data_IF_294829323176
#
_entry.id   IF_294829323176
#
_cell.length_a   1.000
_cell.length_b   1.000
_cell.length_c   1.000
_cell.angle_alpha   90.00
_cell.angle_beta   90.00
_cell.angle_gamma   90.00
#
_symmetry.space_group_name_H-M   'P 1'
#
loop_
_entity.id
_entity.type
_entity.pdbx_description
1 polymer ?
#
# COMPACT_ATOMS: atom_id res chain seq x y z
N UNK A 1 4.23 34.84 -14.60
CA UNK A 1 4.02 36.36 -14.56
C UNK A 1 2.29 36.43 -15.18
N UNK A 2 1.51 37.71 -14.16
CA UNK A 2 0.59 37.84 -14.29
C UNK A 2 0.49 39.14 -14.51
N UNK A 3 0.28 39.12 -16.38
CA UNK A 3 0.11 40.59 -16.63
C UNK A 3 -1.45 41.32 -16.04
N UNK A 4 -1.51 42.46 -15.32
CA UNK A 4 -2.50 43.39 -15.28
C UNK A 4 -2.69 44.69 -15.93
N UNK A 5 -3.88 44.32 -16.63
CA UNK A 5 -4.33 45.67 -17.43
C UNK A 5 -4.64 46.76 -16.05
N UNK A 6 -4.38 48.25 -16.27
CA UNK A 6 -5.01 49.01 -15.23
C UNK A 6 -5.73 49.93 -16.51
N UNK A 7 -7.22 49.89 -16.10
CA UNK A 7 -7.85 50.94 -17.16
C UNK A 7 -8.12 51.87 -16.23
N UNK A 8 -7.82 53.12 -16.42
CA UNK A 8 -7.78 54.93 -15.85
C UNK A 8 -9.06 55.43 -16.64
N UNK A 9 -10.31 55.12 -16.21
CA UNK A 9 -11.55 56.29 -16.32
C UNK A 9 -11.78 56.92 -14.60
N UNK A 10 -11.39 57.99 -14.87
CA UNK A 10 -11.90 58.88 -13.93
C UNK A 10 -13.64 58.68 -13.29
N UNK A 11 -13.73 58.50 -11.92
CA UNK A 11 -14.76 58.75 -10.98
C UNK A 11 -14.67 58.61 -9.77
N UNK A 12 -14.85 59.59 -9.09
CA UNK A 12 -14.41 59.64 -7.58
C UNK A 12 -15.52 58.15 -6.92
N UNK A 13 -14.47 57.56 -6.40
CA UNK A 13 -15.19 56.70 -4.52
C UNK A 13 -14.05 56.07 -4.69
N UNK A 14 -13.72 55.43 -3.35
CA UNK A 14 -12.91 54.93 -2.43
C UNK A 14 -12.52 53.95 -3.51
N UNK A 15 -11.58 52.91 -3.54
CA UNK A 15 -10.95 51.93 -4.12
C UNK A 15 -11.01 51.07 -3.02
N UNK A 16 -11.51 50.67 -2.01
CA UNK A 16 -11.52 49.52 -1.35
C UNK A 16 -10.89 48.58 -1.90
N UNK A 17 -9.87 48.07 -1.75
CA UNK A 17 -8.98 46.96 -2.40
C UNK A 17 -9.56 46.03 -1.39
N UNK A 18 -10.42 45.12 -1.97
CA UNK A 18 -10.68 44.20 -1.41
C UNK A 18 -9.95 42.82 -1.49
N UNK A 19 -8.89 42.69 -0.83
CA UNK A 19 -7.67 41.85 0.04
C UNK A 19 -9.03 40.54 -0.15
N UNK A 20 -9.49 39.33 -0.53
CA UNK A 20 -9.90 38.30 -0.21
C UNK A 20 -8.69 37.62 0.81
N UNK A 21 -9.20 36.96 1.75
CA UNK A 21 -8.28 36.56 2.82
C UNK A 21 -7.78 35.22 1.72
N UNK A 22 -6.58 35.04 2.28
CA UNK A 22 -5.68 33.97 1.36
C UNK A 22 -7.37 32.70 1.55
N UNK A 23 -7.18 31.67 0.39
CA UNK A 23 -8.07 30.85 0.89
C UNK A 23 -7.08 29.54 1.71
N UNK A 24 -7.30 29.65 2.65
CA UNK A 24 -7.10 28.47 3.73
C UNK A 24 -7.13 26.72 3.22
N UNK A 25 -7.17 26.51 2.57
CA UNK A 25 -7.41 24.89 2.27
C UNK A 25 -6.79 24.34 3.47
N UNK A 26 -7.69 23.71 4.25
CA UNK A 26 -7.84 23.02 5.23
C UNK A 26 -6.38 22.14 4.91
N UNK A 27 -5.40 21.61 6.02
CA UNK A 27 -4.17 20.88 5.47
C UNK A 27 -5.28 19.66 5.03
N UNK A 28 -4.43 19.48 3.68
CA UNK A 28 -4.89 17.84 3.31
C UNK A 28 -4.46 16.89 4.43
N UNK A 29 -5.21 16.57 5.05
CA UNK A 29 -4.97 15.19 6.17
C UNK A 29 -4.68 14.07 5.35
N UNK A 30 -3.52 13.67 5.15
CA UNK A 30 -2.86 12.76 4.53
C UNK A 30 -3.89 11.16 5.14
N UNK A 31 -4.60 10.53 4.57
CA UNK A 31 -5.85 9.10 4.81
C UNK A 31 -4.80 8.06 5.37
N UNK A 32 -4.36 7.81 6.64
CA UNK A 32 -3.28 7.23 6.84
C UNK A 32 -3.41 5.30 6.37
N UNK A 33 -4.75 5.47 5.86
CA UNK A 33 -4.97 4.27 4.61
C UNK A 33 -4.58 4.12 3.74
N UNK A 34 -4.93 5.50 2.79
CA UNK A 34 -4.16 5.45 1.54
C UNK A 34 -2.79 5.45 1.35
N UNK A 35 -1.96 5.89 2.29
CA UNK A 35 -0.62 6.20 2.75
C UNK A 35 0.10 4.73 2.49
N UNK A 36 -0.48 3.69 3.06
CA UNK A 36 -0.18 2.46 3.47
C UNK A 36 -0.14 1.95 1.93
N UNK A 37 -0.97 2.31 1.12
CA UNK A 37 -1.11 1.28 -0.26
C UNK A 37 0.20 0.77 -1.30
N UNK A 38 1.52 1.83 -1.14
CA UNK A 38 2.81 1.39 -1.47
C UNK A 38 3.47 0.21 -1.28
N UNK A 39 3.42 0.54 0.67
CA UNK A 39 4.04 -0.80 1.19
C UNK A 39 3.18 -2.44 0.84
N UNK A 40 1.98 -2.15 1.48
CA UNK A 40 0.83 -3.14 1.04
C UNK A 40 1.60 -4.01 -0.73
N UNK A 41 1.43 -2.94 -1.46
CA UNK A 41 1.77 -3.46 -3.17
C UNK A 41 3.44 -4.24 -2.57
N UNK A 42 4.08 -3.32 -2.00
CA UNK A 42 5.83 -4.09 -2.32
C UNK A 42 5.27 -5.26 -1.17
N UNK A 43 5.15 -5.24 -0.47
CA UNK A 43 5.02 -6.70 0.26
C UNK A 43 3.85 -7.97 -0.36
N UNK A 44 2.96 -7.39 -1.04
CA UNK A 44 2.20 -7.95 -2.22
C UNK A 44 2.80 -8.95 -3.42
N UNK A 45 3.60 -7.97 -3.84
CA UNK A 45 4.92 -8.62 -4.82
C UNK A 45 6.00 -9.41 -4.59
N UNK A 46 6.24 -9.33 -3.51
CA UNK A 46 7.13 -10.03 -2.45
C UNK A 46 6.55 -11.43 -2.38
N UNK A 47 5.37 -11.36 -1.97
CA UNK A 47 4.44 -12.89 -1.63
C UNK A 47 4.07 -13.84 -3.10
N UNK A 48 3.94 -12.93 -3.80
CA UNK A 48 3.58 -13.58 -5.01
C UNK A 48 5.25 -14.12 -5.48
N UNK A 49 6.01 -13.64 -5.46
CA UNK A 49 7.53 -14.05 -5.44
C UNK A 49 8.04 -15.46 -5.17
N UNK A 50 7.90 -15.46 -3.73
CA UNK A 50 7.55 -16.33 -2.46
C UNK A 50 7.12 -17.57 -3.04
N UNK A 51 5.53 -17.58 -3.27
CA UNK A 51 4.68 -17.88 -3.56
C UNK A 51 5.09 -19.39 -4.47
N UNK A 52 5.42 -18.49 -5.84
CA UNK A 52 6.22 -19.39 -7.02
C UNK A 52 7.31 -19.99 -6.85
N UNK A 53 8.03 -19.11 -6.11
CA UNK A 53 9.17 -20.38 -6.14
C UNK A 53 9.05 -21.67 -5.47
N UNK A 54 8.19 -21.34 -4.02
CA UNK A 54 7.63 -22.68 -3.22
C UNK A 54 6.98 -23.39 -4.09
N UNK A 55 6.14 -23.28 -4.75
CA UNK A 55 4.90 -24.09 -6.01
C UNK A 55 6.00 -24.95 -6.44
N UNK A 56 7.05 -24.51 -6.99
CA UNK A 56 8.18 -25.13 -7.62
C UNK A 56 9.30 -26.02 -7.20
N UNK A 57 9.36 -25.68 -5.37
CA UNK A 57 10.07 -26.84 -5.11
C UNK A 57 9.64 -27.32 -3.78
N UNK A 58 7.75 -27.42 -4.03
CA UNK A 58 7.26 -28.42 -3.00
C UNK A 58 7.52 -29.96 -3.86
N UNK A 59 7.66 -30.85 -2.67
CA UNK A 59 7.83 -31.99 -3.16
C UNK A 59 6.15 -32.57 -3.40
N UNK A 60 6.68 -33.94 -4.39
CA UNK A 60 5.03 -34.10 -4.62
C UNK A 60 4.46 -34.74 -3.77
N UNK A 61 4.99 -35.47 -2.30
CA UNK A 61 4.48 -35.85 -0.51
C UNK A 61 4.54 -34.44 0.16
N UNK A 62 3.69 -33.65 -0.10
CA UNK A 62 3.97 -32.25 0.65
C UNK A 62 3.51 -32.85 2.19
N UNK A 63 4.93 -32.92 3.46
CA UNK A 63 4.69 -32.90 4.53
C UNK A 63 3.52 -32.18 5.36
N UNK A 64 2.82 -32.63 6.44
CA UNK A 64 2.16 -32.20 6.75
C UNK A 64 1.95 -30.57 7.70
N UNK A 65 3.26 -30.62 8.12
CA UNK A 65 3.62 -29.30 8.78
C UNK A 65 4.04 -28.56 7.91
N UNK A 66 4.53 -28.86 6.35
CA UNK A 66 4.55 -27.59 5.04
C UNK A 66 3.02 -27.47 5.03
N UNK A 67 2.23 -28.08 4.44
CA UNK A 67 0.43 -28.50 4.34
C UNK A 67 0.08 -27.47 5.33
N UNK A 68 -0.20 -27.61 6.75
CA UNK A 68 -0.31 -26.45 7.38
C UNK A 68 -0.10 -25.19 7.13
N UNK A 69 1.08 -24.65 7.20
CA UNK A 69 2.04 -23.49 6.53
C UNK A 69 1.27 -23.03 5.48
N UNK A 70 1.46 -23.73 3.98
CA UNK A 70 0.50 -23.12 2.99
C UNK A 70 -0.69 -22.53 2.88
N UNK A 71 -1.66 -23.52 4.36
CA UNK A 71 -2.77 -23.40 4.28
C UNK A 71 -2.77 -21.65 5.49
N UNK A 72 -2.47 -21.75 6.21
CA UNK A 72 -2.25 -20.49 6.99
C UNK A 72 -1.66 -19.40 6.15
N UNK A 73 -0.90 -19.35 5.34
CA UNK A 73 -0.30 -18.39 4.59
C UNK A 73 -1.03 -18.22 3.81
N UNK A 74 -1.98 -19.01 2.89
CA UNK A 74 -3.40 -18.80 2.01
C UNK A 74 -3.87 -17.94 2.71
N UNK A 75 -4.93 -18.23 4.33
CA UNK A 75 -6.01 -17.56 5.15
C UNK A 75 -5.15 -16.11 4.66
N UNK A 76 -3.47 -15.64 5.01
CA UNK A 76 -3.18 -14.73 5.11
C UNK A 76 -3.41 -13.94 4.03
N UNK A 77 -2.87 -14.52 2.93
CA UNK A 77 -3.13 -14.09 1.61
C UNK A 77 -4.55 -13.60 1.21
N UNK A 78 -5.72 -14.38 1.36
CA UNK A 78 -7.21 -14.08 1.85
C UNK A 78 -7.95 -13.06 2.21
N UNK A 79 -7.22 -12.33 3.29
CA UNK A 79 -7.84 -11.59 4.41
C UNK A 79 -6.87 -10.25 3.45
N UNK A 80 -5.79 -10.03 3.13
CA UNK A 80 -5.24 -8.91 2.58
C UNK A 80 -6.05 -8.63 1.38
N UNK A 81 -6.29 -9.56 0.22
CA UNK A 81 -7.41 -9.15 -0.93
C UNK A 81 -8.67 -9.33 -0.39
N UNK A 82 -9.18 -9.77 0.56
CA UNK A 82 -10.69 -8.88 0.92
C UNK A 82 -10.72 -7.97 1.48
N UNK A 83 -9.61 -7.51 2.50
CA UNK A 83 -9.98 -5.70 3.36
C UNK A 83 -9.59 -4.88 1.86
N UNK A 84 -10.52 -3.50 1.98
CA UNK A 84 -10.75 -2.10 1.58
C UNK A 84 -9.03 -1.09 3.01
N UNK A 85 -8.89 -2.15 3.77
CA UNK A 85 -8.05 -1.51 4.81
C UNK A 85 -6.25 -1.95 4.77
N UNK A 86 -5.67 -1.38 3.64
CA UNK A 86 -4.40 -1.08 3.28
C UNK A 86 -3.04 -1.72 4.60
N UNK A 87 -3.60 -0.95 5.57
CA UNK A 87 -2.62 -1.09 6.87
C UNK A 87 -3.17 -2.73 7.50
N UNK A 88 -4.47 -2.73 7.45
CA UNK A 88 -4.26 -4.38 7.56
C UNK A 88 -4.19 -5.44 6.94
N UNK A 89 -4.33 -5.15 5.36
CA UNK A 89 -3.91 -5.72 4.15
C UNK A 89 -2.14 -5.96 4.40
N UNK A 90 -1.47 -4.72 4.43
CA UNK A 90 -0.11 -4.98 4.99
C UNK A 90 0.32 -6.08 6.01
N UNK A 91 -0.51 -6.20 7.02
CA UNK A 91 0.05 -7.02 8.11
C UNK A 91 -0.23 -8.21 8.06
N UNK A 92 -1.39 -8.54 7.23
CA UNK A 92 -1.91 -10.24 6.63
C UNK A 92 -0.50 -10.34 5.34
N UNK A 93 -0.27 -9.77 4.50
CA UNK A 93 1.06 -10.02 4.08
C UNK A 93 2.10 -9.93 4.56
N UNK A 94 2.40 -9.44 5.76
CA UNK A 94 3.84 -9.72 6.76
C UNK A 94 3.65 -11.33 7.44
N UNK A 95 2.46 -11.27 7.58
CA UNK A 95 2.26 -13.03 8.51
C UNK A 95 2.38 -13.83 7.22
N UNK A 96 1.85 -14.15 5.83
CA UNK A 96 1.96 -14.74 4.78
C UNK A 96 3.04 -14.98 4.14
N UNK A 97 4.35 -13.80 4.51
CA UNK A 97 5.16 -13.60 4.14
C UNK A 97 6.53 -14.33 5.28
N UNK A 98 5.86 -14.52 6.72
CA UNK A 98 6.41 -15.32 7.71
C UNK A 98 6.62 -16.80 7.41
N UNK A 99 5.26 -17.08 7.43
CA UNK A 99 5.11 -18.27 6.91
C UNK A 99 6.02 -18.73 6.32
N UNK A 100 5.74 -18.11 4.54
CA UNK A 100 6.46 -18.37 3.69
C UNK A 100 8.29 -18.42 4.09
N UNK A 101 8.19 -17.31 4.97
CA UNK A 101 10.02 -18.10 5.69
C UNK A 101 10.44 -19.48 5.66
N UNK A 102 9.25 -20.11 6.95
CA UNK A 102 9.12 -20.78 7.74
C UNK A 102 8.80 -22.13 6.94
N UNK A 103 8.05 -22.34 5.77
CA UNK A 103 8.39 -23.21 4.78
C UNK A 103 9.53 -23.79 3.91
N UNK A 104 10.25 -22.31 3.87
CA UNK A 104 11.64 -22.13 3.05
C UNK A 104 12.56 -23.24 3.80
N UNK A 105 12.40 -22.83 5.21
CA UNK A 105 13.58 -23.20 6.03
C UNK A 105 13.14 -24.96 6.10
N UNK A 106 11.54 -25.14 6.31
CA UNK A 106 11.51 -26.77 6.60
C UNK A 106 11.67 -27.21 4.82
N UNK A 107 11.74 -26.50 3.62
CA UNK A 107 12.12 -27.33 2.29
C UNK A 107 13.40 -27.36 2.02
N UNK A 108 14.19 -26.25 2.78
CA UNK A 108 15.85 -26.07 2.97
C UNK A 108 15.93 -25.70 1.92
N UNK A 109 15.08 -24.70 1.12
CA UNK A 109 15.14 -23.75 -0.17
C UNK A 109 15.62 -22.01 0.24
N UNK A 110 15.41 -21.53 -0.69
CA UNK A 110 15.93 -19.92 -0.63
C UNK A 110 14.77 -19.27 -2.18
N UNK A 111 14.03 -18.41 -1.41
CA UNK A 111 12.61 -17.87 -2.33
C UNK A 111 13.59 -16.23 -2.50
N UNK A 112 14.43 -15.75 -3.81
CA UNK A 112 14.04 -14.12 -4.19
C UNK A 112 12.93 -13.16 -3.48
N UNK A 113 13.69 -12.05 -3.05
CA UNK A 113 12.89 -10.97 -1.97
C UNK A 113 12.50 -9.83 -3.46
#
# INVERSE_FOLDING_TARGET
DVVTWIDWRKDKDIYALYISPPVTTPPVRANPVAAFIPVKNYHLKQMNTCLECIEENLPEDVPEDVQTLLDEMQEHIDNANTTGNSIYANNELLKALKCAEDIQEKLGITCPL
#
